data_IF_946310361350
#
_entry.id   IF_946310361350
#
_cell.length_a   1.000
_cell.length_b   1.000
_cell.length_c   1.000
_cell.angle_alpha   90.00
_cell.angle_beta   90.00
_cell.angle_gamma   90.00
#
_symmetry.space_group_name_H-M   'P 1'
#
loop_
_entity.id
_entity.type
_entity.pdbx_description
1 polymer ?
#
# COMPACT_ATOMS: atom_id res chain seq x y z
N UNK A 1 5.64 50.08 14.24
CA UNK A 1 6.38 49.55 13.71
C UNK A 1 6.35 47.67 14.66
N UNK A 2 6.06 47.19 13.41
CA UNK A 2 5.94 45.50 13.13
C UNK A 2 7.26 44.82 13.65
N UNK A 3 7.51 44.15 14.45
CA UNK A 3 8.86 43.11 14.48
C UNK A 3 8.46 42.12 13.66
N UNK A 4 9.69 42.20 12.56
CA UNK A 4 10.01 40.67 11.70
C UNK A 4 10.20 39.48 12.68
N UNK A 5 9.03 38.67 12.50
CA UNK A 5 9.43 37.36 13.26
C UNK A 5 10.33 36.76 12.12
N UNK A 6 11.23 35.87 12.90
CA UNK A 6 12.30 34.92 11.95
C UNK A 6 11.93 33.75 13.11
N UNK A 7 11.39 32.81 12.22
CA UNK A 7 12.00 31.70 12.41
C UNK A 7 12.67 30.51 12.42
N UNK A 8 13.72 30.02 12.88
CA UNK A 8 14.67 28.78 12.03
C UNK A 8 13.84 27.48 12.35
N UNK A 9 13.84 26.79 11.23
CA UNK A 9 13.62 25.19 11.18
C UNK A 9 14.35 24.40 10.92
N UNK A 10 14.69 23.37 12.21
CA UNK A 10 15.31 22.07 11.72
C UNK A 10 14.63 20.76 11.76
N UNK A 11 15.58 20.18 11.17
CA UNK A 11 15.43 18.85 11.12
C UNK A 11 15.61 18.01 11.94
N UNK A 12 14.56 17.52 12.42
CA UNK A 12 14.73 16.84 13.60
C UNK A 12 15.01 15.00 13.07
N UNK A 13 16.41 14.74 12.78
CA UNK A 13 16.32 12.71 12.24
C UNK A 13 16.09 12.01 13.13
N UNK A 14 15.63 12.01 14.34
CA UNK A 14 15.16 11.07 15.22
C UNK A 14 13.38 11.22 15.00
N UNK A 15 12.97 12.13 14.07
CA UNK A 15 11.18 12.23 13.90
C UNK A 15 11.13 12.14 12.37
N UNK A 16 12.50 12.12 11.44
CA UNK A 16 12.25 12.29 10.26
C UNK A 16 12.93 10.87 9.61
N UNK A 17 12.31 9.42 9.88
CA UNK A 17 13.27 8.40 9.23
C UNK A 17 12.53 7.61 8.61
N UNK A 18 13.09 7.75 6.94
CA UNK A 18 12.21 7.10 5.97
C UNK A 18 13.21 5.68 5.98
N UNK A 19 12.47 5.12 5.19
CA UNK A 19 12.94 3.70 4.94
C UNK A 19 13.81 3.52 3.82
N UNK A 20 15.48 3.29 4.22
CA UNK A 20 16.27 3.14 3.48
C UNK A 20 16.28 2.02 2.27
N UNK A 21 16.78 2.87 1.39
CA UNK A 21 16.08 2.27 -0.24
C UNK A 21 16.94 1.32 -0.77
N UNK A 22 18.50 1.38 -0.39
CA UNK A 22 19.02 0.43 -0.54
C UNK A 22 18.96 -0.72 -0.25
N UNK A 23 18.02 -1.51 1.02
CA UNK A 23 17.72 -2.73 1.43
C UNK A 23 16.55 -3.31 0.18
N UNK A 24 15.96 -2.62 -0.86
CA UNK A 24 15.17 -2.88 -1.52
C UNK A 24 15.59 -3.80 -2.71
N UNK A 25 14.56 -5.20 -2.40
CA UNK A 25 14.93 -6.24 -3.64
C UNK A 25 14.12 -5.95 -5.16
N UNK A 26 13.26 -4.63 -4.93
CA UNK A 26 12.31 -3.94 -6.06
C UNK A 26 12.50 -3.00 -6.40
N UNK A 27 11.85 -2.74 -7.75
CA UNK A 27 12.32 -1.64 -8.81
C UNK A 27 12.14 -0.51 -8.20
N UNK A 28 12.87 0.88 -8.34
CA UNK A 28 12.19 2.29 -7.77
C UNK A 28 11.88 2.75 -9.10
N UNK A 29 11.14 3.97 -8.84
CA UNK A 29 10.91 5.08 -9.93
C UNK A 29 10.71 6.48 -9.43
N UNK A 30 10.99 7.63 -10.00
CA UNK A 30 11.11 8.73 -9.23
C UNK A 30 9.43 9.46 -9.44
N UNK A 31 9.16 10.67 -7.73
CA UNK A 31 7.90 10.67 -8.08
C UNK A 31 8.12 11.57 -9.23
N UNK A 32 8.77 11.94 -9.68
CA UNK A 32 8.58 12.75 -10.96
C UNK A 32 8.26 12.54 -12.25
N UNK A 33 8.32 10.90 -12.04
CA UNK A 33 8.32 10.41 -13.72
C UNK A 33 6.78 10.04 -13.26
N UNK A 34 5.42 10.51 -12.49
CA UNK A 34 4.72 10.47 -12.99
C UNK A 34 3.75 11.64 -13.69
N UNK A 35 3.28 11.10 -14.57
CA UNK A 35 2.79 12.09 -15.24
C UNK A 35 1.50 12.62 -15.59
N UNK A 36 0.69 11.74 -14.90
CA UNK A 36 -1.00 11.49 -15.15
C UNK A 36 -1.20 11.68 -13.23
N UNK A 37 -2.48 11.59 -12.45
CA UNK A 37 -3.37 11.65 -11.28
C UNK A 37 -4.13 11.64 -11.23
N UNK A 38 -4.70 10.36 -11.13
CA UNK A 38 -6.53 10.46 -10.93
C UNK A 38 -6.76 9.92 -9.54
N UNK A 39 -8.23 10.63 -8.84
CA UNK A 39 -8.46 9.60 -7.53
C UNK A 39 -9.01 8.73 -8.32
N UNK A 40 -9.25 7.53 -7.61
CA UNK A 40 -10.09 6.18 -7.22
C UNK A 40 -11.35 6.59 -6.61
N UNK A 41 -12.36 6.27 -7.15
CA UNK A 41 -14.05 6.40 -6.56
C UNK A 41 -13.66 5.57 -5.48
N UNK A 42 -14.43 5.80 -4.08
CA UNK A 42 -14.51 4.67 -3.36
C UNK A 42 -13.32 3.80 -2.67
N UNK A 43 -12.17 4.43 -2.83
CA UNK A 43 -11.01 4.21 -2.42
C UNK A 43 -10.56 5.15 -1.47
N UNK A 44 -9.84 4.47 -0.76
CA UNK A 44 -8.75 5.68 0.15
C UNK A 44 -8.28 6.81 -0.43
N UNK A 45 -8.05 7.95 -0.06
CA UNK A 45 -7.88 9.36 -0.31
C UNK A 45 -6.02 9.11 -0.54
N UNK A 46 -5.02 7.97 -0.14
CA UNK A 46 -3.94 8.25 -0.36
C UNK A 46 -3.49 6.86 -1.43
N UNK A 47 -4.64 6.33 -2.08
CA UNK A 47 -4.52 5.39 -3.17
C UNK A 47 -5.30 6.53 -4.15
N UNK A 48 -4.10 6.74 -6.01
CA UNK A 48 -4.53 7.07 -7.21
C UNK A 48 -4.09 6.27 -8.07
N UNK A 49 -5.35 6.79 -9.61
CA UNK A 49 -4.28 5.87 -10.33
C UNK A 49 -3.23 6.93 -11.12
N UNK A 50 -2.55 6.00 -11.57
CA UNK A 50 -0.95 7.36 -11.70
C UNK A 50 -0.79 6.38 -13.79
N UNK A 51 -0.60 7.20 -14.29
CA UNK A 51 0.42 7.20 -15.19
C UNK A 51 1.70 7.36 -15.17
N UNK A 52 2.93 6.78 -15.25
CA UNK A 52 4.28 7.39 -15.80
C UNK A 52 5.25 7.43 -16.98
N UNK A 53 5.83 8.63 -16.61
CA UNK A 53 6.55 8.98 -18.30
C UNK A 53 6.19 8.10 -19.06
N UNK A 54 5.88 8.60 -20.96
CA UNK A 54 6.50 6.90 -21.91
C UNK A 54 5.43 6.09 -21.39
N UNK A 55 4.61 5.92 -20.52
CA UNK A 55 3.66 4.92 -19.75
C UNK A 55 2.73 5.33 -20.73
N UNK A 56 1.81 3.68 -21.23
CA UNK A 56 -0.02 3.95 -21.76
C UNK A 56 -0.74 3.30 -20.40
N UNK A 57 0.13 1.91 -19.69
CA UNK A 57 -0.60 1.44 -18.58
C UNK A 57 -0.76 2.70 -17.23
N UNK A 58 -1.86 2.59 -16.84
CA UNK A 58 -2.62 2.70 -15.71
C UNK A 58 -1.63 2.03 -14.33
N UNK A 59 -1.71 2.38 -13.17
CA UNK A 59 -0.70 1.85 -11.53
C UNK A 59 -1.31 2.57 -10.62
N UNK A 60 -2.11 1.74 -9.82
CA UNK A 60 -2.38 2.15 -8.60
C UNK A 60 -0.85 2.76 -7.46
N UNK A 61 -1.09 3.88 -7.46
CA UNK A 61 -0.15 4.55 -6.67
C UNK A 61 -0.67 4.59 -4.98
N UNK A 62 -0.52 3.87 -4.38
CA UNK A 62 -0.39 4.47 -2.78
C UNK A 62 0.52 4.83 -2.08
N UNK A 63 0.16 6.26 -1.83
CA UNK A 63 1.05 7.32 -1.47
C UNK A 63 1.35 6.80 0.40
N UNK A 64 2.82 7.19 0.80
CA UNK A 64 3.01 7.15 2.16
C UNK A 64 3.38 8.58 1.87
N UNK A 65 2.38 9.43 2.72
CA UNK A 65 2.76 10.93 2.64
C UNK A 65 2.05 11.02 4.16
N UNK A 66 3.37 10.93 5.36
CA UNK A 66 3.51 10.87 6.75
C UNK A 66 4.60 11.17 7.07
N UNK A 67 4.49 12.02 8.41
CA UNK A 67 5.52 13.10 8.91
C UNK A 67 6.73 11.62 9.50
N UNK A 68 6.01 10.77 9.73
CA UNK A 68 6.38 9.78 10.46
C UNK A 68 6.36 8.04 10.41
N UNK A 69 7.75 7.48 9.05
CA UNK A 69 7.50 6.23 8.90
C UNK A 69 7.43 5.47 10.23
N UNK A 70 6.81 4.01 10.08
CA UNK A 70 7.09 3.16 11.14
C UNK A 70 7.79 2.16 10.79
N UNK A 71 8.68 1.11 11.68
CA UNK A 71 9.42 0.38 11.15
C UNK A 71 8.38 -0.95 9.86
N UNK A 72 7.39 -1.30 10.17
CA UNK A 72 6.13 -1.71 8.94
C UNK A 72 6.19 -1.57 7.95
N UNK A 73 7.10 -0.11 7.63
CA UNK A 73 6.71 0.31 6.07
C UNK A 73 7.75 -0.44 5.79
N UNK A 74 8.47 -0.82 5.67
CA UNK A 74 9.65 -1.53 4.74
C UNK A 74 9.06 -2.80 4.54
N UNK A 75 8.53 -3.58 5.62
CA UNK A 75 7.97 -4.63 5.60
C UNK A 75 6.91 -5.08 4.34
N UNK A 76 6.16 -4.13 3.66
CA UNK A 76 5.63 -3.72 3.04
C UNK A 76 6.17 -4.51 1.76
N UNK A 77 7.25 -4.93 1.21
CA UNK A 77 7.46 -4.57 -0.03
C UNK A 77 7.42 -5.96 -0.36
N UNK A 78 7.23 -6.64 0.37
CA UNK A 78 7.15 -8.02 -0.67
C UNK A 78 5.45 -8.13 -0.40
N UNK A 79 5.40 -7.57 -1.05
CA UNK A 79 3.58 -7.82 -1.75
C UNK A 79 3.23 -8.18 -3.29
N UNK A 80 2.41 -9.36 -3.45
CA UNK A 80 2.35 -9.46 -4.51
C UNK A 80 1.59 -8.52 -5.69
N UNK A 81 2.25 -7.91 -6.24
CA UNK A 81 1.40 -7.13 -7.12
C UNK A 81 2.64 -5.61 -7.21
N UNK A 82 3.85 -5.80 -6.37
CA UNK A 82 4.56 -4.13 -6.58
C UNK A 82 5.03 -4.55 -8.12
N UNK A 83 5.03 -3.16 -8.48
CA UNK A 83 5.99 -2.94 -9.48
C UNK A 83 7.16 -2.27 -9.07
N UNK A 84 6.97 -1.06 -8.36
CA UNK A 84 8.18 -0.10 -7.74
C UNK A 84 7.45 0.89 -6.77
N UNK A 85 8.87 0.89 -6.07
CA UNK A 85 8.62 1.81 -5.09
C UNK A 85 8.65 3.23 -5.70
N UNK A 86 8.26 4.35 -5.16
CA UNK A 86 8.16 5.57 -5.69
C UNK A 86 9.01 5.99 -4.66
N UNK A 87 10.00 7.19 -5.14
CA UNK A 87 10.96 7.37 -4.33
C UNK A 87 11.15 9.06 -5.06
N UNK A 88 11.40 10.24 -3.94
CA UNK A 88 11.83 11.61 -4.19
C UNK A 88 13.16 12.43 -3.67
N UNK A 89 13.55 13.15 -4.17
CA UNK A 89 14.71 14.09 -2.93
C UNK A 89 13.96 14.11 -1.37
N UNK A 90 14.65 14.21 -0.52
CA UNK A 90 14.14 14.21 0.74
C UNK A 90 13.14 15.54 1.10
N UNK A 91 12.01 15.69 0.91
CA UNK A 91 11.43 16.98 0.73
C UNK A 91 11.33 17.90 1.83
N UNK A 92 11.73 17.33 3.20
CA UNK A 92 12.51 17.89 4.62
C UNK A 92 14.00 18.55 4.42
N UNK A 93 14.94 18.00 3.47
CA UNK A 93 16.08 18.25 3.39
C UNK A 93 16.40 19.89 3.85
N UNK A 94 17.08 20.54 4.60
CA UNK A 94 17.10 22.18 5.18
C UNK A 94 18.86 22.39 4.26
N UNK A 95 19.40 21.19 3.96
CA UNK A 95 20.79 21.81 3.90
C UNK A 95 20.78 21.50 2.26
N UNK A 96 21.85 22.76 1.50
CA UNK A 96 22.24 21.92 0.26
C UNK A 96 22.76 20.86 -0.50
N UNK A 97 23.43 20.21 0.67
CA UNK A 97 24.38 19.17 -0.08
C UNK A 97 23.46 18.32 -1.14
N UNK A 98 23.95 17.69 -2.35
CA UNK A 98 24.31 17.57 -3.30
C UNK A 98 23.86 15.98 -3.28
N UNK A 99 23.75 15.22 -2.14
CA UNK A 99 24.19 13.63 -1.81
C UNK A 99 23.30 13.34 -0.49
N UNK A 100 21.62 14.05 -0.06
CA UNK A 100 21.07 13.58 0.05
C UNK A 100 20.56 12.16 -0.18
N UNK A 101 20.63 10.68 -0.08
CA UNK A 101 19.85 9.70 -0.41
C UNK A 101 18.48 10.02 -1.04
N UNK A 102 17.44 9.14 -1.88
CA UNK A 102 16.36 9.42 -1.73
C UNK A 102 15.64 8.81 -1.08
N UNK A 103 14.37 9.40 -0.91
CA UNK A 103 13.28 8.91 0.07
C UNK A 103 12.14 8.43 -0.20
N UNK A 104 11.68 7.53 0.31
CA UNK A 104 9.99 6.86 -0.05
C UNK A 104 9.54 7.44 -0.26
N UNK A 105 8.44 7.54 -1.08
CA UNK A 105 6.74 8.50 -1.31
C UNK A 105 5.73 7.54 -1.24
N UNK A 106 6.09 6.20 -1.53
CA UNK A 106 4.67 5.33 -1.58
C UNK A 106 5.53 4.25 -2.50
N UNK A 107 4.16 3.19 -2.86
CA UNK A 107 4.36 1.94 -3.65
C UNK A 107 3.19 1.91 -4.81
N UNK A 108 4.34 1.59 -6.17
CA UNK A 108 3.12 1.50 -7.07
C UNK A 108 2.50 -0.19 -7.15
N UNK A 109 1.72 -0.09 -7.98
CA UNK A 109 0.62 -1.10 -7.70
C UNK A 109 0.17 -1.79 -9.16
N UNK A 110 0.11 -2.80 -9.89
CA UNK A 110 -0.82 -3.03 -11.09
C UNK A 110 -1.95 -2.30 -10.62
N UNK A 111 -3.05 -1.84 -11.64
CA UNK A 111 -4.14 -1.54 -11.37
C UNK A 111 -5.24 -2.46 -12.57
N UNK A 112 -6.15 -2.56 -11.51
CA UNK A 112 -7.20 -3.41 -11.84
C UNK A 112 -8.30 -2.58 -12.21
N UNK A 113 -8.82 -2.50 -13.53
CA UNK A 113 -9.99 -1.67 -14.09
C UNK A 113 -11.36 -2.23 -13.36
N UNK A 114 -11.54 -3.80 -13.31
CA UNK A 114 -12.56 -4.67 -13.10
C UNK A 114 -13.39 -4.35 -11.60
N UNK A 115 -12.90 -3.26 -11.10
CA UNK A 115 -13.39 -3.09 -9.34
C UNK A 115 -12.44 -4.03 -8.59
N UNK A 116 -13.39 -4.09 -7.35
CA UNK A 116 -13.16 -5.06 -6.11
C UNK A 116 -14.46 -6.05 -6.01
N UNK A 117 -14.14 -7.31 -5.39
CA UNK A 117 -15.28 -8.00 -5.05
C UNK A 117 -16.06 -7.41 -4.81
N UNK A 118 -16.01 -6.26 -3.60
CA UNK A 118 -17.00 -6.14 -2.73
C UNK A 118 -17.87 -5.25 -3.63
N UNK A 119 -17.36 -4.53 -4.76
CA UNK A 119 -18.39 -3.86 -5.92
C UNK A 119 -19.41 -5.36 -6.91
N UNK A 120 -18.49 -6.40 -6.72
CA UNK A 120 -18.83 -7.45 -7.79
C UNK A 120 -19.98 -8.53 -6.72
N UNK A 121 -20.04 -8.30 -5.23
CA UNK A 121 -20.99 -8.34 -4.41
C UNK A 121 -22.00 -7.60 -3.93
N UNK A 122 -21.99 -6.36 -4.46
CA UNK A 122 -22.79 -5.43 -4.47
C UNK A 122 -24.00 -5.39 -5.86
N UNK A 123 -22.99 -5.34 -6.85
CA UNK A 123 -24.34 -5.63 -8.25
C UNK A 123 -24.86 -6.73 -7.85
N UNK A 124 -26.38 -5.99 -8.23
CA UNK A 124 -27.66 -6.54 -8.50
C UNK A 124 -28.14 -7.69 -9.27
N UNK A 125 -26.91 -8.00 -10.33
CA UNK A 125 -27.55 -8.89 -10.98
C UNK A 125 -27.11 -10.60 -10.31
N UNK A 126 -26.49 -10.31 -9.73
CA UNK A 126 -26.20 -11.93 -8.82
C UNK A 126 -25.57 -12.99 -9.68
N UNK A 127 -25.89 -12.96 -10.52
CA UNK A 127 -25.42 -14.44 -11.48
C UNK A 127 -24.41 -14.24 -12.33
N UNK A 128 -23.87 -14.96 -12.66
CA UNK A 128 -22.65 -15.59 -13.46
C UNK A 128 -21.04 -15.04 -13.36
N UNK A 129 -21.01 -15.13 -12.18
CA UNK A 129 -19.75 -14.59 -11.14
C UNK A 129 -19.16 -15.82 -11.38
N UNK A 130 -17.46 -16.23 -10.96
CA UNK A 130 -17.35 -17.07 -11.18
C UNK A 130 -16.51 -17.33 -9.45
N UNK A 131 -17.50 -17.23 -8.55
CA UNK A 131 -17.53 -17.26 -7.28
C UNK A 131 -16.55 -18.49 -6.41
N UNK A 132 -17.03 -19.46 -6.97
CA UNK A 132 -15.57 -20.98 -6.91
C UNK A 132 -14.35 -20.38 -6.81
N UNK A 133 -14.15 -19.91 -8.65
CA UNK A 133 -12.71 -19.88 -8.84
C UNK A 133 -12.31 -18.43 -8.06
N UNK A 134 -12.95 -17.80 -7.76
CA UNK A 134 -12.53 -16.50 -6.68
C UNK A 134 -12.27 -16.77 -5.18
N UNK A 135 -13.14 -17.88 -4.84
CA UNK A 135 -12.81 -18.60 -3.20
C UNK A 135 -11.13 -19.06 -3.26
N UNK A 136 -11.25 -20.12 -4.48
CA UNK A 136 -9.91 -20.97 -4.83
C UNK A 136 -9.07 -20.06 -4.78
N UNK A 137 -9.20 -19.02 -5.57
CA UNK A 137 -7.80 -18.08 -5.93
C UNK A 137 -7.24 -17.35 -4.31
N UNK A 138 -7.94 -16.90 -4.01
CA UNK A 138 -7.80 -16.25 -2.30
C UNK A 138 -7.25 -17.12 -1.51
N UNK A 139 -7.98 -18.31 -1.53
CA UNK A 139 -7.51 -19.32 -0.69
C UNK A 139 -5.74 -19.68 -0.97
N UNK A 140 -5.22 -20.00 -2.32
CA UNK A 140 -3.90 -19.95 -3.12
C UNK A 140 -3.10 -19.23 -2.55
N UNK A 141 -3.84 -17.40 -2.65
CA UNK A 141 -2.92 -16.27 -2.22
C UNK A 141 -2.66 -16.01 -0.83
N UNK A 142 -3.46 -16.95 -0.15
CA UNK A 142 -2.99 -16.53 1.42
C UNK A 142 -2.77 -18.31 1.73
N UNK A 143 -2.51 -19.36 1.00
CA UNK A 143 -1.62 -20.34 1.24
C UNK A 143 0.41 -20.07 1.03
N UNK A 144 -0.08 -18.94 0.26
CA UNK A 144 1.43 -19.11 -0.30
C UNK A 144 2.00 -17.76 0.43
N UNK A 145 1.05 -17.13 1.45
CA UNK A 145 2.20 -16.45 2.60
C UNK A 145 2.47 -17.21 3.20
N UNK A 146 2.22 -18.34 3.75
CA UNK A 146 2.39 -19.28 4.73
C UNK A 146 4.13 -19.82 4.78
N UNK A 147 5.03 -19.67 3.93
CA UNK A 147 6.49 -19.60 4.14
C UNK A 147 6.81 -18.18 4.54
N UNK A 148 6.72 -17.11 4.89
CA UNK A 148 7.03 -16.29 5.14
C UNK A 148 6.44 -15.63 6.57
N UNK A 149 5.91 -16.70 7.04
CA UNK A 149 4.95 -16.78 8.77
C UNK A 149 4.13 -15.77 8.14
N UNK A 150 3.93 -14.53 7.66
CA UNK A 150 2.86 -13.64 7.29
C UNK A 150 1.51 -14.18 7.67
N UNK A 151 0.75 -13.46 7.98
CA UNK A 151 -0.63 -13.92 8.21
C UNK A 151 -0.97 -11.98 7.47
N UNK A 152 -2.49 -12.26 6.50
CA UNK A 152 -2.91 -10.97 6.09
C UNK A 152 -3.82 -9.97 7.03
N UNK A 153 -4.10 -10.77 8.04
CA UNK A 153 -5.01 -10.01 8.77
C UNK A 153 -5.98 -9.20 8.68
N UNK A 154 -6.18 -8.72 7.24
CA UNK A 154 -7.60 -7.64 7.11
C UNK A 154 -7.73 -8.48 5.65
N UNK A 155 -8.08 -9.83 5.37
CA UNK A 155 -9.13 -10.38 4.52
C UNK A 155 -10.36 -10.20 4.33
N UNK A 156 -10.92 -9.03 3.39
CA UNK A 156 -12.02 -8.26 3.26
C UNK A 156 -12.55 -8.02 1.62
N UNK A 157 -13.68 -8.47 1.12
CA UNK A 157 -13.97 -8.04 -0.22
C UNK A 157 -12.94 -6.72 -0.63
N UNK A 158 -13.37 -5.83 -0.62
CA UNK A 158 -12.43 -4.45 -0.83
C UNK A 158 -10.78 -4.51 -1.06
N UNK A 159 -10.25 -5.45 -0.64
CA UNK A 159 -9.11 -5.73 -0.60
C UNK A 159 -8.58 -6.95 -1.34
N UNK A 160 -9.87 -7.29 -1.91
CA UNK A 160 -9.79 -8.25 -3.37
C UNK A 160 -10.18 -7.25 -4.68
N UNK A 161 -9.33 -7.49 -5.55
CA UNK A 161 -9.34 -7.00 -6.75
C UNK A 161 -9.66 -7.85 -7.96
N UNK A 162 -10.36 -7.11 -9.47
CA UNK A 162 -10.68 -8.33 -10.33
C UNK A 162 -9.79 -7.93 -11.27
N UNK A 163 -9.20 -9.23 -11.91
CA UNK A 163 -8.25 -8.77 -13.00
C UNK A 163 -8.85 -8.50 -14.08
N UNK A 164 -8.07 -8.47 -15.23
CA UNK A 164 -8.96 -8.21 -16.33
C UNK A 164 -9.32 -9.52 -17.57
N UNK A 165 -9.03 -10.61 -16.48
CA UNK A 165 -8.91 -12.18 -16.92
C UNK A 165 -10.20 -12.44 -16.03
N UNK A 166 -10.90 -11.61 -14.85
CA UNK A 166 -12.04 -12.04 -13.81
C UNK A 166 -11.49 -12.94 -13.12
N UNK A 167 -9.74 -12.93 -12.79
CA UNK A 167 -9.17 -13.99 -11.34
C UNK A 167 -9.66 -12.44 -10.33
N UNK A 168 -9.54 -13.56 -9.34
CA UNK A 168 -9.22 -12.55 -7.92
C UNK A 168 -7.72 -12.50 -7.52
N UNK A 169 -7.48 -11.07 -6.98
CA UNK A 169 -6.63 -10.95 -6.93
C UNK A 169 -6.49 -10.58 -5.32
N UNK A 170 -5.92 -11.18 -4.57
CA UNK A 170 -5.16 -10.25 -3.38
C UNK A 170 -4.89 -8.84 -2.85
N UNK A 171 -5.14 -7.97 -2.31
CA UNK A 171 -4.36 -6.67 -2.35
C UNK A 171 -3.93 -6.68 -0.99
N UNK A 172 -3.16 -5.53 -0.21
CA UNK A 172 -2.79 -5.00 1.01
C UNK A 172 -2.45 -6.30 1.79
N UNK A 173 -1.31 -7.58 1.40
CA UNK A 173 -1.13 -8.33 2.33
C UNK A 173 0.23 -8.02 2.98
N UNK A 174 0.50 -7.11 3.48
CA UNK A 174 1.81 -6.33 4.16
C UNK A 174 0.97 -5.99 5.56
N UNK A 175 -0.49 -5.95 6.29
CA UNK A 175 -1.07 -5.71 6.97
C UNK A 175 -0.90 -4.17 7.95
N UNK A 176 -0.43 -3.23 7.47
CA UNK A 176 -0.16 -2.27 7.28
C UNK A 176 -0.96 -1.11 7.62
N UNK A 177 -2.29 -1.53 6.38
CA UNK A 177 -3.76 -0.91 6.59
C UNK A 177 -4.81 -1.08 8.17
N UNK A 178 -4.08 -2.14 9.03
CA UNK A 178 -4.37 -2.44 10.33
C UNK A 178 -5.66 -3.82 9.56
N UNK A 179 -6.28 -3.65 10.52
CA UNK A 179 -7.45 -5.13 10.73
C UNK A 179 -8.80 -3.92 10.55
N UNK A 180 -9.62 -4.72 9.69
CA UNK A 180 -11.01 -4.51 9.90
C UNK A 180 -11.50 -5.36 10.43
N UNK A 181 -12.07 -4.75 12.10
CA UNK A 181 -12.65 -5.48 12.82
C UNK A 181 -14.02 -6.18 12.84
N UNK A 182 -14.96 -6.23 11.83
CA UNK A 182 -16.15 -6.71 11.12
C UNK A 182 -15.47 -7.92 10.25
N UNK A 183 -13.95 -8.25 10.23
CA UNK A 183 -13.74 -9.41 9.06
C UNK A 183 -12.66 -10.21 10.21
N UNK A 184 -12.57 -9.70 11.36
CA UNK A 184 -11.27 -10.50 12.14
C UNK A 184 -12.05 -12.13 12.64
N UNK A 185 -11.01 -12.69 13.14
CA UNK A 185 -11.97 -14.22 13.90
C UNK A 185 -12.60 -13.22 15.05
N UNK A 186 -13.13 -14.61 15.48
CA UNK A 186 -13.84 -14.16 16.94
C UNK A 186 -12.84 -14.42 17.93
N UNK A 187 -12.29 -15.24 18.22
CA UNK A 187 -10.32 -15.51 19.20
C UNK A 187 -9.74 -14.42 18.58
N UNK A 188 -9.89 -13.33 18.06
CA UNK A 188 -8.79 -11.74 17.58
C UNK A 188 -9.82 -10.92 18.39
N UNK A 189 -10.63 -10.54 17.92
CA UNK A 189 -11.85 -9.40 18.47
C UNK A 189 -11.20 -9.26 19.72
N UNK A 190 -11.15 -9.69 20.75
CA UNK A 190 -10.85 -9.05 22.33
C UNK A 190 -9.26 -8.69 21.94
N UNK A 191 -8.60 -9.13 21.13
CA UNK A 191 -7.16 -8.77 21.38
C UNK A 191 -6.97 -7.37 20.35
N UNK A 192 -6.70 -6.54 21.90
CA UNK A 192 -5.93 -5.04 21.52
C UNK A 192 -5.04 -4.17 20.77
N UNK A 193 -4.06 -5.24 19.91
CA UNK A 193 -3.14 -5.26 19.05
C UNK A 193 -3.43 -6.76 18.50
N UNK A 194 -4.15 -7.04 17.11
CA UNK A 194 -3.57 -8.71 16.93
C UNK A 194 -2.52 -8.22 15.77
N UNK A 195 -2.15 -7.33 15.54
CA UNK A 195 -0.90 -7.15 14.75
C UNK A 195 0.63 -7.76 15.01
N UNK A 196 0.11 -7.19 16.46
CA UNK A 196 1.84 -7.34 17.59
C UNK A 196 1.73 -8.85 18.08
N UNK A 197 0.58 -9.75 17.74
CA UNK A 197 0.83 -10.99 18.15
C UNK A 197 1.33 -12.37 17.83
N UNK A 198 1.86 -13.12 17.90
CA UNK A 198 2.76 -14.56 17.60
C UNK A 198 2.03 -14.78 16.30
N UNK A 199 2.45 -15.10 14.90
CA UNK A 199 2.15 -15.63 14.53
C UNK A 199 1.04 -16.77 14.18
N UNK A 200 1.33 -17.77 15.04
CA UNK A 200 0.08 -18.92 15.53
C UNK A 200 -0.78 -18.27 16.05
N UNK A 201 -1.01 -17.34 16.20
CA UNK A 201 -2.17 -16.62 17.05
C UNK A 201 -2.67 -15.42 16.02
N UNK A 202 -2.32 -15.68 14.56
CA UNK A 202 -2.51 -14.50 13.79
C UNK A 202 -3.22 -15.00 12.56
#
# INVERSE_FOLDING_TARGET
MASELSFTVHEDPLRVTYPYIEDLSVPTRWLMDIQTKREIQNVVPWVSGVQLKNGESWYAYKEIDRPFYTPGDSVALHVVQLVAVIISKNPYSTTDQDYSPPVMRGILLDYHSEGTLEQALKATDGSNHPWRRWALQIADALYRLRPSNNTHMDVKPSNVVIDNQRNAVLLDISGIGGVTHEWLAPEILEILDPLSSPFEMR
#
